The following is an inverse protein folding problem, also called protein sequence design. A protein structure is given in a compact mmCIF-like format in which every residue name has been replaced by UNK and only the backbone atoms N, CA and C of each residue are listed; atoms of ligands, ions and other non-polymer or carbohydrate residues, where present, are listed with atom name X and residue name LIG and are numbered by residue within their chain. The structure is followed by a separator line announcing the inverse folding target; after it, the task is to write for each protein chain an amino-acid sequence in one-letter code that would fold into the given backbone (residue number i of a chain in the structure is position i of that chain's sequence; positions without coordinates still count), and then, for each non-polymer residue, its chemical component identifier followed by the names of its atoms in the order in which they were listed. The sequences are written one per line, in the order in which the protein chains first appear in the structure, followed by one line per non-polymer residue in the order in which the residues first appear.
data_IF_853048158540
#
_entry.id   IF_853048158540
#
_cell.length_a   1.000
_cell.length_b   1.000
_cell.length_c   1.000
_cell.angle_alpha   90.00
_cell.angle_beta   90.00
_cell.angle_gamma   90.00
#
_symmetry.space_group_name_H-M   'P 1'
#
loop_
_entity.id
_entity.type
_entity.pdbx_description
1 polymer ?
#
# COMPACT_ATOMS: atom_id res chain seq x y z
N UNK A 1 27.27 23.82 7.24
CA UNK A 1 26.39 24.59 6.96
C UNK A 1 25.82 23.82 5.70
N UNK A 2 26.59 23.16 4.83
CA UNK A 2 26.29 22.51 3.40
C UNK A 2 25.59 20.89 3.91
N UNK A 3 26.20 20.15 4.91
CA UNK A 3 25.27 19.14 5.55
C UNK A 3 24.43 19.32 5.74
N UNK A 4 24.03 20.30 6.41
CA UNK A 4 22.74 20.26 7.40
C UNK A 4 21.38 20.67 6.65
N UNK A 5 22.48 21.50 5.30
CA UNK A 5 20.86 21.55 4.34
C UNK A 5 21.00 20.08 3.48
N UNK A 6 21.76 19.55 3.12
CA UNK A 6 21.15 18.11 2.30
C UNK A 6 20.41 17.45 3.10
N UNK A 7 20.88 16.96 4.82
CA UNK A 7 19.85 16.79 5.08
C UNK A 7 18.78 16.82 5.45
N UNK A 8 18.63 18.20 5.67
CA UNK A 8 17.03 19.01 5.71
C UNK A 8 16.26 18.50 4.57
N UNK A 9 17.23 18.40 3.21
CA UNK A 9 15.92 18.35 1.92
C UNK A 9 15.89 17.11 2.08
N UNK A 10 16.58 16.19 2.53
CA UNK A 10 16.28 15.05 1.98
C UNK A 10 15.30 14.28 2.58
N UNK A 11 15.51 14.26 4.46
CA UNK A 11 14.05 14.66 5.35
C UNK A 11 13.15 15.10 4.77
N UNK A 12 12.86 16.08 4.28
CA UNK A 12 11.48 17.26 3.36
C UNK A 12 11.03 16.39 2.68
N UNK A 13 11.79 15.43 1.31
CA UNK A 13 11.14 14.64 0.36
C UNK A 13 10.56 13.30 0.99
N UNK A 14 11.39 12.54 2.25
CA UNK A 14 11.00 11.43 2.52
C UNK A 14 9.47 12.19 3.35
N UNK A 15 9.38 13.30 3.98
CA UNK A 15 7.91 13.10 4.91
C UNK A 15 7.33 13.80 3.80
N UNK A 16 7.42 14.31 2.76
CA UNK A 16 6.43 14.65 1.29
C UNK A 16 5.86 13.12 0.75
N UNK A 17 6.86 12.57 0.35
CA UNK A 17 6.11 11.12 -0.01
C UNK A 17 5.62 10.19 1.54
N UNK A 18 6.00 10.42 2.29
CA UNK A 18 5.10 9.91 3.49
C UNK A 18 3.67 10.40 3.68
N UNK A 19 3.65 11.74 3.62
CA UNK A 19 2.36 12.37 3.36
C UNK A 19 1.35 12.53 2.59
N UNK A 20 2.13 11.52 1.59
CA UNK A 20 1.11 11.24 0.13
C UNK A 20 0.87 9.87 0.24
N UNK A 21 1.47 8.50 1.19
CA UNK A 21 1.19 7.76 1.64
C UNK A 21 -0.24 7.39 2.50
N UNK A 22 0.12 8.87 3.63
CA UNK A 22 -0.87 8.81 5.04
C UNK A 22 -2.27 9.47 3.90
N UNK A 23 -1.93 10.35 2.50
CA UNK A 23 -3.53 11.40 2.71
C UNK A 23 -4.09 9.89 1.35
N UNK A 24 -3.17 9.08 0.52
CA UNK A 24 -3.99 8.08 0.53
C UNK A 24 -4.65 7.15 0.88
N UNK A 25 -3.61 6.46 2.12
CA UNK A 25 -4.49 5.78 3.02
C UNK A 25 -5.83 6.55 3.65
N UNK A 26 -5.89 7.54 4.05
CA UNK A 26 -6.85 8.13 4.39
C UNK A 26 -8.26 8.55 3.19
N UNK A 27 -7.78 9.00 2.53
CA UNK A 27 -9.09 8.98 1.05
C UNK A 27 -9.01 7.29 0.78
N UNK A 28 -8.39 6.20 1.13
CA UNK A 28 -9.02 4.81 1.23
C UNK A 28 -9.92 4.47 1.93
N UNK A 29 -10.00 4.94 3.11
CA UNK A 29 -10.78 4.81 4.50
C UNK A 29 -12.21 3.68 4.43
N UNK A 30 -12.53 4.50 3.48
CA UNK A 30 -13.87 3.91 3.39
C UNK A 30 -14.17 2.94 2.22
N UNK A 31 -12.94 2.86 1.25
CA UNK A 31 -12.98 1.55 0.26
C UNK A 31 -13.05 0.02 0.45
N UNK A 32 -13.51 -0.38 0.53
CA UNK A 32 -13.98 -2.05 0.60
C UNK A 32 -12.66 -2.53 0.05
N UNK A 33 -12.03 -3.32 1.07
CA UNK A 33 -11.26 -4.51 1.15
C UNK A 33 -9.47 -3.57 0.59
N UNK A 34 -9.69 -2.07 1.00
CA UNK A 34 -8.18 -1.69 0.81
C UNK A 34 -7.57 -2.09 2.22
N UNK A 35 -6.37 -2.35 1.41
CA UNK A 35 -5.08 -2.77 2.25
C UNK A 35 -4.19 -1.31 2.89
N UNK A 36 -3.73 -1.19 3.99
CA UNK A 36 -3.19 0.32 4.53
C UNK A 36 -1.42 -0.02 3.76
N UNK A 37 -1.23 1.00 3.46
CA UNK A 37 0.39 1.22 2.75
C UNK A 37 1.19 2.04 3.72
N UNK A 38 2.22 1.50 3.85
CA UNK A 38 3.27 1.80 4.88
C UNK A 38 4.74 2.13 4.48
N UNK A 39 5.29 3.69 4.61
CA UNK A 39 6.11 4.08 3.89
C UNK A 39 7.32 3.47 5.12
N UNK A 40 8.73 2.85 4.67
CA UNK A 40 9.89 2.35 5.08
C UNK A 40 10.67 3.38 4.49
N UNK A 41 11.58 3.96 5.44
CA UNK A 41 13.06 4.68 5.32
C UNK A 41 14.00 4.29 5.92
N UNK A 42 15.26 4.28 4.90
CA UNK A 42 16.59 3.80 5.37
C UNK A 42 17.62 5.01 5.25
N UNK A 43 18.44 5.12 6.15
CA UNK A 43 19.66 6.23 6.17
C UNK A 43 20.40 6.10 4.83
N UNK A 44 20.94 6.60 4.48
CA UNK A 44 21.77 6.81 3.64
C UNK A 44 23.31 5.95 3.58
N UNK A 45 23.91 5.47 2.93
CA UNK A 45 25.12 4.56 3.33
C UNK A 45 26.27 5.60 4.07
N UNK A 46 26.44 5.48 4.95
CA UNK A 46 27.74 6.06 6.28
C UNK A 46 28.68 6.22 5.69
N UNK A 47 29.06 7.35 5.46
CA UNK A 47 30.86 7.53 5.01
C UNK A 47 31.61 7.93 6.08
N UNK A 48 32.76 7.22 6.53
CA UNK A 48 33.83 7.29 7.34
C UNK A 48 34.20 9.10 7.37
N UNK A 49 33.97 9.28 8.30
CA UNK A 49 34.54 10.68 8.52
C UNK A 49 35.75 10.56 9.32
N UNK A 50 37.67 11.20 8.62
CA UNK A 50 38.92 11.47 8.91
C UNK A 50 39.09 12.99 9.40
N UNK A 51 39.90 12.80 10.31
CA UNK A 51 40.67 13.76 10.54
C UNK A 51 41.88 14.38 10.20
N UNK A 52 42.40 14.61 9.51
CA UNK A 52 43.89 14.87 8.75
C UNK A 52 44.98 15.77 8.79
N UNK A 53 44.14 16.66 10.74
CA UNK A 53 44.47 17.61 11.05
C UNK A 53 45.84 17.88 11.95
N UNK A 54 45.95 16.00 12.51
CA UNK A 54 46.63 15.86 13.33
C UNK A 54 47.76 15.41 13.11
N UNK A 55 49.03 15.86 13.51
CA UNK A 55 50.59 15.39 12.88
C UNK A 55 50.89 15.02 13.98
N UNK A 56 51.87 13.43 13.86
CA UNK A 56 52.09 12.97 14.95
C UNK A 56 53.97 13.25 14.23
N UNK A 57 55.05 13.88 14.47
CA UNK A 57 56.30 13.73 14.30
C UNK A 57 56.06 14.61 13.14
N UNK A 58 55.15 15.37 12.87
CA UNK A 58 55.55 15.90 11.39
C UNK A 58 54.80 15.10 10.56
N UNK A 59 54.16 13.78 10.67
CA UNK A 59 53.72 12.92 9.50
C UNK A 59 52.30 12.90 9.84
N UNK A 60 51.01 13.42 8.86
CA UNK A 60 49.59 13.34 9.08
C UNK A 60 49.37 11.99 9.52
N UNK A 61 48.36 12.55 10.94
CA UNK A 61 47.49 10.90 11.90
C UNK A 61 46.41 11.08 11.21
N UNK A 62 45.88 10.49 10.29
CA UNK A 62 44.50 9.91 10.14
C UNK A 62 44.09 9.04 10.94
N UNK A 63 42.97 10.42 11.77
CA UNK A 63 41.99 10.00 12.91
C UNK A 63 41.13 9.33 12.30
N UNK A 64 40.25 8.24 12.53
CA UNK A 64 38.96 7.96 12.13
C UNK A 64 37.49 8.53 13.23
N UNK A 65 37.13 9.46 12.86
CA UNK A 65 36.33 10.25 13.81
C UNK A 65 34.80 9.22 13.94
N UNK A 66 34.28 8.34 13.17
CA UNK A 66 33.57 7.73 12.99
C UNK A 66 32.35 7.74 11.58
N UNK A 67 31.48 7.19 11.40
CA UNK A 67 30.17 7.41 10.55
C UNK A 67 29.39 8.41 10.57
N UNK A 68 28.96 9.02 9.34
CA UNK A 68 28.35 10.09 9.06
C UNK A 68 27.15 9.39 8.21
N UNK A 69 25.96 9.46 7.88
CA UNK A 69 25.07 9.68 7.13
C UNK A 69 24.60 10.74 7.00
N UNK A 70 24.27 10.87 5.49
CA UNK A 70 23.52 12.47 4.51
C UNK A 70 22.85 12.84 4.64
N UNK A 71 21.39 11.65 5.40
CA UNK A 71 20.18 11.72 5.13
C UNK A 71 19.45 10.71 5.33
N UNK A 72 18.03 10.75 4.88
CA UNK A 72 17.45 9.75 3.95
C UNK A 72 16.71 9.34 3.31
N UNK A 73 16.66 7.70 2.87
CA UNK A 73 15.91 7.91 1.53
C UNK A 73 15.01 6.62 1.61
N UNK A 74 13.86 6.73 0.76
CA UNK A 74 12.64 5.84 0.69
C UNK A 74 13.29 4.72 0.47
N UNK A 75 13.00 3.40 1.09
CA UNK A 75 13.49 2.27 0.94
C UNK A 75 12.21 1.35 -0.14
N UNK A 76 11.22 1.45 0.70
CA UNK A 76 10.09 0.68 0.37
C UNK A 76 8.58 1.63 0.22
N UNK A 77 7.70 0.85 0.25
CA UNK A 77 5.78 0.93 0.09
C UNK A 77 5.99 -0.45 0.87
N UNK A 78 5.26 -0.82 1.63
CA UNK A 78 4.51 -2.10 2.25
C UNK A 78 3.48 -2.09 2.12
N UNK A 79 2.47 -2.64 1.67
CA UNK A 79 0.89 -3.02 1.80
C UNK A 79 0.93 -4.27 2.94
N UNK A 80 -0.23 -3.38 3.95
CA UNK A 80 -0.53 -4.22 4.70
C UNK A 80 -2.06 -5.23 5.00
N UNK A 81 -1.35 -6.18 4.67
CA UNK A 81 -2.59 -7.22 4.32
C UNK A 81 -3.17 -7.82 5.43
N UNK A 82 -3.04 -7.13 6.50
CA UNK A 82 -3.89 -7.76 7.92
C UNK A 82 -5.41 -7.61 7.76
N UNK A 83 -6.48 -8.69 8.26
CA UNK A 83 -8.11 -8.33 7.73
C UNK A 83 -8.63 -7.44 8.68
N UNK A 84 -9.26 -6.64 7.93
CA UNK A 84 -10.16 -5.03 8.37
C UNK A 84 -11.57 -6.21 8.96
N UNK A 85 -11.99 -5.07 9.50
CA UNK A 85 -13.31 -5.52 10.18
C UNK A 85 -14.97 -6.06 9.15
N UNK A 86 -15.37 -6.46 9.79
CA UNK A 86 -16.67 -7.01 8.73
C UNK A 86 -18.09 -5.89 9.03
N UNK A 87 -18.48 -5.56 8.19
CA UNK A 87 -19.59 -4.60 8.12
C UNK A 87 -20.77 -5.47 7.11
N UNK A 88 -21.85 -5.73 8.17
CA UNK A 88 -22.99 -5.96 7.59
C UNK A 88 -23.61 -5.26 5.91
N UNK A 89 -23.62 -5.60 5.05
CA UNK A 89 -24.67 -4.79 4.10
C UNK A 89 -26.07 -5.25 3.54
N UNK A 90 -26.31 -6.84 4.10
CA UNK A 90 -27.63 -7.04 4.02
C UNK A 90 -27.63 -7.53 2.06
N UNK A 91 -27.10 -7.04 1.44
CA UNK A 91 -27.43 -7.19 -0.14
C UNK A 91 -26.50 -8.44 -0.29
N UNK A 92 -27.17 -9.26 -1.58
CA UNK A 92 -27.23 -10.68 -1.58
C UNK A 92 -25.79 -10.78 -2.52
N UNK A 93 -25.17 -9.39 -3.20
CA UNK A 93 -24.32 -9.35 -3.95
C UNK A 93 -22.59 -9.25 -3.54
N UNK A 94 -22.77 -8.79 -2.42
CA UNK A 94 -21.89 -8.66 -1.87
C UNK A 94 -21.17 -9.66 -0.51
N UNK A 95 -19.61 -9.85 -0.73
CA UNK A 95 -18.92 -11.30 -0.36
C UNK A 95 -17.90 -10.95 0.36
N UNK A 96 -18.14 -11.17 1.71
CA UNK A 96 -16.19 -10.96 2.34
C UNK A 96 -15.89 -12.27 2.64
N UNK A 97 -14.62 -12.59 2.47
CA UNK A 97 -13.54 -13.61 2.51
C UNK A 97 -13.04 -13.10 3.75
N UNK A 98 -12.82 -14.60 4.82
CA UNK A 98 -12.42 -14.41 6.05
C UNK A 98 -11.48 -15.36 6.01
N UNK A 99 -10.36 -15.14 6.30
CA UNK A 99 -8.47 -15.99 6.58
C UNK A 99 -7.77 -15.00 5.24
N UNK A 100 -6.88 -15.58 4.50
CA UNK A 100 -6.23 -15.42 3.57
C UNK A 100 -6.86 -15.98 2.35
N UNK A 101 -6.09 -15.44 1.30
CA UNK A 101 -6.01 -15.36 0.17
C UNK A 101 -7.04 -13.74 -0.46
N UNK A 102 -7.22 -14.08 -1.94
CA UNK A 102 -8.06 -12.80 -2.71
C UNK A 102 -9.06 -13.20 -3.21
N UNK A 103 -10.01 -12.61 -4.10
CA UNK A 103 -10.70 -13.08 -5.11
C UNK A 103 -10.01 -13.01 -6.36
N UNK A 104 -10.35 -13.79 -7.29
CA UNK A 104 -9.49 -13.90 -8.42
C UNK A 104 -10.36 -13.54 -9.50
N UNK A 105 -10.23 -12.26 -10.28
CA UNK A 105 -10.80 -11.24 -11.37
C UNK A 105 -10.41 -11.18 -12.28
N UNK A 106 -10.98 -11.03 -13.54
CA UNK A 106 -10.29 -11.25 -15.02
C UNK A 106 -10.69 -9.62 -15.61
N UNK A 107 -9.62 -9.33 -16.50
CA UNK A 107 -10.20 -8.11 -17.67
C UNK A 107 -10.53 -8.47 -18.40
N UNK A 108 -10.88 -7.85 -19.43
CA UNK A 108 -11.66 -7.99 -21.15
C UNK A 108 -10.52 -8.32 -21.41
N UNK A 109 -9.51 -8.06 -21.77
CA UNK A 109 -8.01 -8.47 -22.52
C UNK A 109 -7.85 -10.05 -21.72
N UNK A 110 -8.28 -10.45 -20.54
CA UNK A 110 -7.96 -11.99 -19.79
C UNK A 110 -6.98 -12.27 -19.27
N UNK A 111 -6.31 -10.77 -18.49
CA UNK A 111 -5.81 -10.49 -17.40
C UNK A 111 -5.83 -11.32 -16.49
N UNK A 112 -5.22 -11.80 -15.67
CA UNK A 112 -5.72 -12.11 -13.94
C UNK A 112 -5.22 -11.39 -13.13
N UNK A 113 -6.74 -10.77 -12.08
CA UNK A 113 -5.78 -10.14 -10.96
C UNK A 113 -6.80 -10.35 -10.06
N UNK A 114 -6.14 -9.72 -8.58
CA UNK A 114 -6.66 -10.28 -6.98
C UNK A 114 -7.83 -9.41 -6.55
N UNK A 115 -8.34 -9.40 -6.15
CA UNK A 115 -9.19 -8.43 -5.28
C UNK A 115 -9.52 -8.68 -3.62
N UNK A 116 -9.50 -7.92 -2.72
CA UNK A 116 -10.56 -8.60 -1.59
C UNK A 116 -11.37 -7.44 -1.53
N UNK A 117 -12.04 -6.70 -2.12
CA UNK A 117 -13.13 -5.71 -2.59
C UNK A 117 -13.96 -7.03 -2.94
N UNK A 118 -14.77 -7.16 -2.39
CA UNK A 118 -16.42 -8.34 -2.24
C UNK A 118 -17.26 -7.71 -2.73
N UNK A 119 -17.64 -6.05 -2.82
CA UNK A 119 -18.86 -5.48 -3.73
C UNK A 119 -18.97 -5.87 -5.14
N UNK A 120 -19.58 -6.61 -4.96
CA UNK A 120 -19.74 -7.04 -6.70
C UNK A 120 -21.48 -6.61 -7.46
N UNK A 121 -21.10 -6.44 -8.56
CA UNK A 121 -22.52 -6.25 -9.43
C UNK A 121 -22.77 -7.31 -10.41
N UNK A 122 -24.05 -6.95 -10.86
CA UNK A 122 -24.42 -8.07 -11.82
C UNK A 122 -24.32 -6.92 -13.40
N UNK A 123 -23.82 -7.52 -14.22
CA UNK A 123 -23.50 -6.81 -15.92
C UNK A 123 -24.66 -6.94 -16.66
N UNK A 124 -24.70 -6.25 -17.63
CA UNK A 124 -26.00 -6.22 -18.33
C UNK A 124 -26.09 -7.66 -19.01
N UNK A 125 -24.88 -8.23 -19.51
CA UNK A 125 -24.58 -9.66 -19.94
C UNK A 125 -25.32 -10.93 -18.44
N UNK A 126 -25.27 -10.42 -17.02
CA UNK A 126 -25.41 -11.30 -16.34
C UNK A 126 -24.75 -11.95 -15.56
N UNK A 127 -23.09 -11.64 -16.11
CA UNK A 127 -21.87 -11.63 -14.73
C UNK A 127 -22.12 -11.64 -13.73
N UNK A 128 -21.27 -11.66 -12.83
CA UNK A 128 -20.96 -11.25 -11.68
C UNK A 128 -19.37 -10.37 -11.77
N UNK A 129 -19.29 -9.38 -11.78
CA UNK A 129 -18.39 -7.79 -12.27
C UNK A 129 -18.25 -7.08 -10.72
N UNK A 130 -16.51 -6.94 -10.75
CA UNK A 130 -16.11 -5.44 -9.52
C UNK A 130 -16.64 -4.20 -10.14
N UNK A 131 -16.50 -3.26 -9.02
CA UNK A 131 -16.37 -1.75 -9.46
C UNK A 131 -15.56 -1.60 -10.44
N UNK A 132 -14.88 -2.26 -10.63
CA UNK A 132 -14.21 -1.99 -11.82
C UNK A 132 -14.51 -2.21 -13.19
N UNK A 133 -15.45 -3.52 -13.24
CA UNK A 133 -16.14 -3.94 -14.14
C UNK A 133 -14.91 -5.28 -14.80
N UNK A 134 -14.23 -5.53 -13.81
CA UNK A 134 -13.81 -7.19 -13.26
C UNK A 134 -14.40 -8.26 -13.75
N UNK A 135 -14.53 -9.63 -14.54
CA UNK A 135 -15.02 -10.47 -14.29
C UNK A 135 -14.88 -11.49 -13.44
N UNK A 136 -15.24 -11.49 -12.41
CA UNK A 136 -15.16 -12.80 -10.86
C UNK A 136 -15.23 -14.10 -11.78
N UNK A 137 -14.12 -14.49 -11.28
CA UNK A 137 -13.83 -15.97 -11.65
C UNK A 137 -14.44 -16.93 -10.21
N UNK A 138 -15.00 -18.21 -11.10
CA UNK A 138 -15.24 -19.15 -9.77
C UNK A 138 -15.33 -20.61 -10.74
N UNK A 139 -15.01 -21.65 -10.03
CA UNK A 139 -15.50 -22.45 -10.40
C UNK A 139 -16.96 -23.53 -10.88
N UNK A 140 -17.45 -23.74 -12.14
CA UNK A 140 -18.52 -24.21 -12.38
C UNK A 140 -18.19 -26.04 -11.31
N UNK A 141 -18.96 -26.02 -10.77
CA UNK A 141 -19.54 -27.32 -9.84
C UNK A 141 -19.87 -28.37 -10.70
N UNK A 142 -20.31 -28.47 -11.88
CA UNK A 142 -20.93 -29.09 -12.53
C UNK A 142 -20.07 -29.59 -14.11
N UNK A 143 -19.22 -28.53 -14.85
CA UNK A 143 -18.27 -29.09 -15.77
C UNK A 143 -16.59 -28.41 -14.92
N UNK A 144 -16.91 -28.75 -13.85
CA UNK A 144 -14.95 -28.06 -13.02
C UNK A 144 -14.53 -27.63 -14.11
N UNK A 145 -14.73 -26.27 -14.70
CA UNK A 145 -14.46 -25.73 -15.42
C UNK A 145 -14.11 -23.97 -14.71
N UNK A 146 -12.76 -23.58 -14.90
CA UNK A 146 -12.74 -22.19 -14.20
C UNK A 146 -13.47 -21.13 -15.54
N UNK A 147 -14.02 -20.21 -14.92
CA UNK A 147 -15.11 -19.01 -15.57
C UNK A 147 -15.74 -18.39 -15.28
N UNK A 148 -15.91 -17.17 -15.74
CA UNK A 148 -16.58 -16.11 -15.49
C UNK A 148 -18.18 -16.63 -14.50
N UNK A 149 -18.12 -16.04 -13.38
CA UNK A 149 -19.52 -16.40 -12.77
C UNK A 149 -20.74 -15.80 -12.79
N UNK A 150 -21.41 -16.41 -14.14
CA UNK A 150 -22.85 -16.21 -14.57
C UNK A 150 -24.29 -16.36 -13.42
N UNK A 151 -24.74 -14.97 -12.90
CA UNK A 151 -26.25 -14.91 -12.60
C UNK A 151 -27.06 -14.65 -13.20
N UNK A 152 -26.93 -14.16 -14.28
CA UNK A 152 -28.43 -13.79 -14.82
C UNK A 152 -29.46 -12.95 -13.59
N UNK A 153 -30.77 -13.01 -13.67
CA UNK A 153 -31.48 -12.50 -13.19
C UNK A 153 -32.16 -13.66 -11.95
N UNK A 154 -31.05 -14.42 -11.67
CA UNK A 154 -31.08 -15.89 -10.57
C UNK A 154 -30.98 -15.04 -9.26
N UNK A 155 -31.84 -15.46 -8.34
CA UNK A 155 -31.12 -15.33 -6.42
C UNK A 155 -29.95 -15.71 -6.66
N UNK A 156 -29.06 -15.24 -5.55
CA UNK A 156 -27.59 -16.19 -5.27
C UNK A 156 -27.31 -16.50 -4.02
N UNK A 157 -27.35 -17.45 -3.63
CA UNK A 157 -27.71 -18.06 -2.20
C UNK A 157 -26.02 -19.11 -1.72
N UNK A 158 -25.02 -18.50 -0.72
CA UNK A 158 -24.03 -19.09 -0.59
C UNK A 158 -24.30 -20.07 0.23
N UNK A 159 -23.75 -21.86 0.46
CA UNK A 159 -23.89 -22.34 1.29
C UNK A 159 -22.82 -22.52 2.22
N UNK A 160 -22.99 -23.14 3.16
CA UNK A 160 -21.81 -23.53 4.04
C UNK A 160 -20.65 -23.77 3.40
N UNK A 161 -20.68 -24.87 2.70
CA UNK A 161 -19.34 -25.31 2.25
C UNK A 161 -18.84 -24.14 0.94
N UNK A 162 -18.96 -23.32 0.90
CA UNK A 162 -18.38 -21.45 0.42
C UNK A 162 -18.79 -21.88 -1.33
N UNK A 163 -20.09 -22.70 -1.48
CA UNK A 163 -20.39 -23.00 -2.82
C UNK A 163 -21.64 -21.81 -3.40
N UNK A 164 -21.48 -21.11 -4.10
CA UNK A 164 -22.46 -19.89 -4.69
C UNK A 164 -23.57 -20.87 -5.56
N UNK A 165 -25.10 -20.74 -5.07
CA UNK A 165 -26.04 -21.90 -5.70
C UNK A 165 -26.45 -20.55 -6.29
N UNK A 166 -27.17 -20.49 -7.78
CA UNK A 166 -27.87 -19.80 -8.31
C UNK A 166 -29.50 -20.65 -8.69
N UNK A 167 -30.30 -19.07 -8.31
CA UNK A 167 -31.35 -20.28 -8.48
C UNK A 167 -31.99 -19.94 -10.00
N UNK A 168 -32.29 -21.83 -10.19
CA UNK A 168 -32.27 -21.83 -11.98
C UNK A 168 -31.23 -21.82 -12.50
N UNK A 169 -29.78 -22.09 -12.04
CA UNK A 169 -28.71 -21.53 -13.01
C UNK A 169 -27.73 -23.12 -12.18
N UNK A 170 -26.34 -22.45 -13.03
CA UNK A 170 -24.83 -23.77 -12.01
C UNK A 170 -24.67 -23.04 -10.46
N UNK A 171 -24.05 -23.77 -10.10
CA UNK A 171 -23.08 -23.88 -8.67
C UNK A 171 -22.03 -23.70 -8.90
N UNK A 172 -21.35 -22.06 -8.32
CA UNK A 172 -20.20 -22.17 -8.45
C UNK A 172 -19.39 -22.44 -7.61
N UNK A 173 -17.72 -22.35 -7.43
CA UNK A 173 -17.39 -21.85 -6.19
C UNK A 173 -16.25 -20.70 -6.81
N UNK A 174 -15.95 -19.68 -5.83
CA UNK A 174 -15.28 -18.68 -5.55
C UNK A 174 -14.09 -19.24 -5.77
N UNK A 175 -12.89 -18.48 -7.26
CA UNK A 175 -11.63 -18.62 -6.84
C UNK A 175 -10.91 -18.08 -5.90
N UNK A 176 -10.30 -18.08 -5.14
CA UNK A 176 -9.43 -17.76 -4.24
C UNK A 176 -8.18 -17.86 -4.44
N UNK A 177 -7.36 -17.04 -4.72
CA UNK A 177 -5.68 -17.35 -4.55
C UNK A 177 -5.44 -16.64 -3.79
N UNK A 178 -4.12 -17.47 -2.97
CA UNK A 178 -3.43 -17.05 -1.76
C UNK A 178 -2.04 -16.61 -2.37
N UNK A 179 -0.91 -16.29 -1.85
CA UNK A 179 0.30 -16.28 -2.18
C UNK A 179 1.21 -16.27 -0.72
N UNK A 180 2.21 -17.17 -1.20
CA UNK A 180 3.66 -17.72 0.09
C UNK A 180 4.19 -16.40 0.41
N UNK A 181 4.18 -15.38 -0.07
CA UNK A 181 4.59 -14.03 -0.41
C UNK A 181 3.68 -12.87 -0.90
N UNK A 182 3.78 -11.75 0.04
CA UNK A 182 2.38 -10.63 -0.42
C UNK A 182 3.55 -9.59 -0.89
N UNK A 183 4.67 -9.64 -0.62
CA UNK A 183 6.03 -8.52 -1.50
C UNK A 183 5.92 -8.23 -2.68
N UNK A 184 5.41 -10.19 -3.53
CA UNK A 184 5.91 -9.71 -5.00
C UNK A 184 4.32 -9.01 -5.68
N UNK A 185 3.24 -8.84 -4.81
CA UNK A 185 2.11 -8.04 -4.97
C UNK A 185 2.40 -6.77 -5.44
N UNK A 186 1.65 -6.72 -6.62
CA UNK A 186 1.52 -4.87 -7.10
C UNK A 186 0.09 -4.33 -7.18
N UNK A 187 0.05 -3.54 -6.68
CA UNK A 187 -1.20 -2.48 -6.64
C UNK A 187 -1.48 -1.82 -7.73
N UNK A 188 -2.08 -2.39 -8.84
CA UNK A 188 -3.11 -1.71 -9.89
C UNK A 188 -3.97 -0.85 -9.85
N UNK A 189 -4.86 -0.26 -10.48
CA UNK A 189 -5.72 0.25 -10.25
C UNK A 189 -6.79 -0.48 -9.94
N UNK A 190 -8.09 0.62 -9.22
CA UNK A 190 -9.09 -0.31 -8.62
C UNK A 190 -9.11 -1.09 -7.30
N UNK A 191 -8.13 -0.95 -6.57
CA UNK A 191 -8.15 -2.13 -5.40
C UNK A 191 -8.01 -3.70 -6.05
N UNK A 192 -7.16 -3.60 -7.24
CA UNK A 192 -7.24 -4.90 -7.46
C UNK A 192 -5.53 -5.11 -7.34
N UNK A 193 -4.91 -6.06 -6.78
CA UNK A 193 -3.72 -6.53 -7.16
C UNK A 193 -3.45 -7.76 -8.20
N UNK A 194 -2.17 -7.03 -8.62
CA UNK A 194 -1.20 -8.17 -9.73
C UNK A 194 -0.19 -9.11 -9.10
N UNK A 195 -0.08 -9.90 -8.97
CA UNK A 195 0.97 -11.07 -8.49
C UNK A 195 1.06 -12.19 -9.49
N UNK A 196 1.93 -13.06 -9.24
CA UNK A 196 3.00 -14.48 -9.93
C UNK A 196 2.96 -15.49 -8.80
N UNK A 197 2.55 -16.83 -9.54
CA UNK A 197 2.47 -17.83 -8.54
C UNK A 197 1.53 -17.52 -8.04
N UNK A 198 0.11 -17.54 -7.78
CA UNK A 198 -0.83 -18.04 -7.12
C UNK A 198 -0.77 -19.47 -6.12
N UNK A 199 -1.41 -19.81 -5.32
CA UNK A 199 -1.37 -20.75 -4.25
C UNK A 199 -2.84 -20.57 -4.63
N UNK A 200 -3.67 -22.32 -4.46
CA UNK A 200 -4.82 -22.31 -3.63
C UNK A 200 -4.97 -21.87 -2.58
N UNK A 201 -6.28 -20.87 -2.42
CA UNK A 201 -6.04 -20.63 -1.10
C UNK A 201 -6.83 -21.55 -0.14
N UNK A 202 -6.53 -22.23 1.15
CA UNK A 202 -6.93 -23.66 1.53
C UNK A 202 -8.37 -23.05 3.26
N UNK A 203 -7.34 -22.34 3.48
CA UNK A 203 -7.89 -21.58 4.63
C UNK A 203 -9.26 -20.53 4.64
N UNK A 204 -9.99 -20.30 4.30
CA UNK A 204 -10.84 -19.26 3.79
C UNK A 204 -12.44 -19.62 4.33
N UNK A 205 -13.14 -18.80 4.46
CA UNK A 205 -14.36 -18.90 4.80
C UNK A 205 -14.72 -17.79 4.02
N UNK A 206 -16.12 -17.82 2.98
CA UNK A 206 -16.56 -16.53 2.79
C UNK A 206 -18.27 -16.43 3.53
N UNK A 207 -18.52 -15.26 3.68
CA UNK A 207 -19.86 -14.71 4.03
C UNK A 207 -20.47 -13.65 3.04
N UNK A 208 -21.60 -14.55 2.60
CA UNK A 208 -22.44 -13.14 1.99
C UNK A 208 -23.43 -12.08 2.68
N UNK A 209 -23.36 -10.93 2.43
CA UNK A 209 -24.05 -9.96 2.85
C UNK A 209 -23.25 -9.29 3.65
N UNK A 210 -22.20 -9.29 3.58
CA UNK A 210 -20.77 -8.66 4.36
C UNK A 210 -19.97 -7.89 3.12
N UNK A 211 -19.08 -7.39 3.78
CA UNK A 211 -18.18 -6.48 2.72
C UNK A 211 -16.56 -6.50 4.40
N UNK A 212 -15.84 -6.51 3.68
CA UNK A 212 -14.48 -6.28 4.62
C UNK A 212 -14.10 -4.87 4.57
N UNK A 213 -13.91 -4.09 5.33
CA UNK A 213 -13.73 -2.26 5.32
C UNK A 213 -12.10 -2.67 5.16
N UNK A 214 -11.69 -1.42 5.12
CA UNK A 214 -10.09 -0.98 5.31
C UNK A 214 -9.52 -1.43 6.81
N UNK A 215 -8.56 -1.47 6.34
CA UNK A 215 -7.34 -1.84 7.68
C UNK A 215 -6.94 -0.70 8.33
N UNK A 216 -7.21 0.51 8.10
CA UNK A 216 -6.43 1.70 8.14
C UNK A 216 -7.05 1.77 9.27
N UNK A 217 -6.05 2.31 10.28
CA UNK A 217 -6.18 2.96 11.46
C UNK A 217 -6.55 4.48 10.91
N UNK A 218 -8.32 5.21 11.10
CA UNK A 218 -8.55 6.78 11.07
C UNK A 218 -7.85 7.33 12.08
N UNK A 219 -7.55 7.23 13.15
CA UNK A 219 -6.92 8.31 14.23
C UNK A 219 -5.61 8.43 14.17
N UNK A 220 -4.87 7.40 13.85
CA UNK A 220 -3.52 6.80 13.90
C UNK A 220 -3.13 7.67 13.11
N UNK A 221 -3.73 7.67 11.87
CA UNK A 221 -3.33 8.28 10.43
C UNK A 221 -3.36 9.44 10.74
N UNK A 222 -4.38 9.90 11.01
CA UNK A 222 -4.80 11.55 10.95
C UNK A 222 -3.74 12.09 11.72
N UNK A 223 -3.06 11.22 13.14
CA UNK A 223 -2.52 11.95 14.38
C UNK A 223 -0.93 12.04 13.24
N UNK A 224 -0.52 10.97 12.35
CA UNK A 224 0.67 10.87 11.98
C UNK A 224 1.05 11.70 11.29
N UNK A 225 -0.19 12.00 10.38
CA UNK A 225 -0.02 12.90 9.27
C UNK A 225 -0.04 14.35 9.73
N UNK A 226 -0.65 14.92 10.80
CA UNK A 226 -0.32 16.27 11.39
C UNK A 226 0.94 16.23 12.21
N UNK A 227 1.82 15.14 12.21
CA UNK A 227 3.02 15.02 13.14
C UNK A 227 3.66 15.27 11.86
N UNK A 228 3.73 14.72 10.82
CA UNK A 228 4.60 14.39 9.55
C UNK A 228 4.40 16.09 8.76
N UNK A 229 3.67 17.04 8.91
CA UNK A 229 3.44 17.99 8.41
C UNK A 229 4.21 19.17 9.41
N UNK A 230 3.70 19.26 10.83
CA UNK A 230 5.06 19.47 11.51
C UNK A 230 6.59 19.33 11.58
N UNK A 231 6.59 18.11 11.59
CA UNK A 231 8.06 17.70 11.08
C UNK A 231 8.59 18.34 9.65
N UNK A 232 8.08 18.32 8.82
CA UNK A 232 8.02 18.94 7.46
C UNK A 232 8.40 20.61 7.73
N UNK A 233 6.85 21.54 8.39
CA UNK A 233 7.88 22.93 8.89
C UNK A 233 9.20 22.61 9.50
N UNK A 234 9.72 22.14 10.34
CA UNK A 234 10.61 22.64 11.29
C UNK A 234 11.95 22.49 10.68
N UNK A 235 11.93 21.66 9.68
CA UNK A 235 12.86 21.16 8.56
C UNK A 235 12.77 22.46 7.73
N UNK A 236 11.95 22.80 6.89
CA UNK A 236 11.52 23.89 6.60
C UNK A 236 12.11 25.13 7.36
N UNK A 237 11.77 25.33 8.44
CA UNK A 237 12.71 26.34 9.15
C UNK A 237 13.93 26.32 9.65
N UNK A 238 14.47 25.53 9.57
CA UNK A 238 16.11 25.21 9.58
C UNK A 238 16.24 25.49 8.03
N UNK A 239 15.78 25.09 6.74
CA UNK A 239 16.65 25.67 5.66
C UNK A 239 16.40 27.08 5.72
N UNK A 240 15.51 27.59 5.84
CA UNK A 240 15.41 29.69 6.26
C UNK A 240 16.36 29.83 7.19
N UNK A 241 16.52 29.38 8.11
CA UNK A 241 17.83 29.82 9.05
C UNK A 241 19.44 29.91 8.54
N UNK A 242 19.31 28.57 7.79
CA UNK A 242 20.39 28.08 7.10
C UNK A 242 20.80 29.00 5.71
N UNK A 243 19.68 29.66 5.20
CA UNK A 243 19.61 30.43 3.80
C UNK A 243 19.79 32.04 4.56
N UNK A 244 19.49 32.16 5.79
CA UNK A 244 19.32 33.44 6.01
C UNK A 244 20.65 34.18 7.17
N UNK A 245 22.08 32.94 7.33
CA UNK A 245 22.73 32.60 7.75
C UNK A 245 23.79 33.22 6.21
N UNK A 246 23.50 32.28 5.49
CA UNK A 246 24.44 32.08 4.33
C UNK A 246 24.37 33.68 3.87
N UNK A 247 23.38 34.01 3.69
CA UNK A 247 23.15 35.57 3.06
C UNK A 247 23.45 36.98 4.41
N UNK A 248 24.06 36.69 5.17
CA UNK A 248 24.51 37.30 6.67
C UNK A 248 25.68 36.85 5.88
N UNK A 249 26.26 36.21 6.16
CA UNK A 249 28.08 36.06 5.67
C UNK A 249 28.41 36.49 4.69
N UNK A 250 27.63 36.16 3.10
CA UNK A 250 27.96 36.78 1.74
C UNK A 250 28.16 38.51 1.54
N UNK A 251 26.67 39.15 2.77
CA UNK A 251 26.81 40.42 2.70
C UNK A 251 27.96 41.07 3.77
N UNK A 252 28.36 40.57 4.50
CA UNK A 252 29.08 41.11 5.43
C UNK A 252 30.67 41.04 4.63
N UNK A 253 30.86 39.69 4.04
CA UNK A 253 32.08 39.91 3.57
C UNK A 253 32.45 40.34 1.88
N UNK A 254 31.23 40.67 1.30
CA UNK A 254 31.23 41.61 0.62
C UNK A 254 30.92 43.04 0.75
N UNK A 255 30.59 43.41 2.22
CA UNK A 255 31.08 44.91 2.72
C UNK A 255 32.26 45.56 2.74
N UNK A 256 33.01 44.74 3.09
CA UNK A 256 34.74 44.62 3.48
C UNK A 256 35.33 44.81 2.24
N UNK A 257 35.19 45.68 1.14
CA UNK A 257 35.44 46.35 0.21
C UNK A 257 35.49 47.56 0.41
#
# INVERSE_FOLDING_TARGET
MLRGLYTSVSSMLNLQERQSVLTNNLANIKTNGYKEDTLISKSFDEMTLSNNDNYKNGIPNHQNLGGLSFGTKIDEVITNFKQGSFISTENNSDFALNGSGFFQVRDHDGNMFYSRDGSFKINSQGYLVTNGGYNVMGTNQASNSTEPIYVGNGKMALNSSNELTIEGGNSYKFNIADFNDYKGLKKVVDNVYSGENPVNGDKYSIKQGFLESSNVDYIGSITESMQTIKEFEANQKVIQTIDSTLKQIASEIGSVR
#
